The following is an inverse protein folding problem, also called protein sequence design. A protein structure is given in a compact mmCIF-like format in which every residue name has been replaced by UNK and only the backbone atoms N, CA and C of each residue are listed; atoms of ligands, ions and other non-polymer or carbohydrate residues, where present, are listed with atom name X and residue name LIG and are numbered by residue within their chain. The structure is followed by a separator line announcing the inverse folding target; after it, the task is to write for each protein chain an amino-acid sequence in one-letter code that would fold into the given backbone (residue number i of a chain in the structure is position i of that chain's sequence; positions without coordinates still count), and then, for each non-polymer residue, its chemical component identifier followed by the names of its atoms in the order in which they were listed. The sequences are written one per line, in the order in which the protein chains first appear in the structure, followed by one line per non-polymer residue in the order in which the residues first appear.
data_IF_646502409221
#
_entry.id   IF_646502409221
#
_cell.length_a   1.000
_cell.length_b   1.000
_cell.length_c   1.000
_cell.angle_alpha   90.00
_cell.angle_beta   90.00
_cell.angle_gamma   90.00
#
_symmetry.space_group_name_H-M   'P 1'
#
loop_
_entity.id
_entity.type
_entity.pdbx_description
1 polymer ?
#
# COMPACT_ATOMS: atom_id res chain seq x y z
N UNK A 1 -18.91 -8.00 4.51
CA UNK A 1 -18.08 -7.16 4.37
C UNK A 1 -17.15 -7.62 2.64
N UNK A 2 -15.64 -7.13 2.78
CA UNK A 2 -15.01 -7.64 1.95
C UNK A 2 -13.61 -8.06 2.31
N UNK A 3 -12.71 -9.03 2.38
CA UNK A 3 -11.42 -9.41 2.52
C UNK A 3 -10.65 -8.32 2.56
N UNK A 4 -9.32 -7.83 3.06
CA UNK A 4 -8.48 -6.51 3.04
C UNK A 4 -7.24 -7.29 3.00
N UNK A 5 -6.41 -6.71 1.48
CA UNK A 5 -4.74 -7.12 1.90
C UNK A 5 -4.47 -5.35 2.01
N UNK A 6 -3.95 -5.43 3.37
CA UNK A 6 -3.40 -4.56 3.73
C UNK A 6 -2.22 -4.52 3.65
N UNK A 7 -1.07 -3.32 2.67
CA UNK A 7 0.15 -3.14 3.31
C UNK A 7 1.03 -2.05 2.57
N UNK A 8 2.07 -2.25 3.92
CA UNK A 8 2.85 -1.12 3.98
C UNK A 8 4.14 -1.15 3.16
N UNK A 9 4.37 -0.04 2.53
CA UNK A 9 5.77 0.53 2.13
C UNK A 9 6.09 1.28 2.56
N UNK A 10 7.76 1.29 2.84
CA UNK A 10 8.43 2.72 3.38
C UNK A 10 8.20 3.89 2.85
N UNK A 11 8.50 4.27 1.49
CA UNK A 11 8.36 5.32 0.75
C UNK A 11 8.21 5.46 -0.84
N UNK A 12 7.30 6.31 -1.16
CA UNK A 12 7.09 7.07 -2.19
C UNK A 12 8.54 7.20 -3.24
N UNK A 13 8.33 6.85 -4.38
CA UNK A 13 9.92 7.23 -5.19
C UNK A 13 11.18 6.83 -5.19
N UNK A 14 11.18 5.35 -4.37
CA UNK A 14 12.54 4.33 -4.31
C UNK A 14 12.38 3.70 -5.19
N UNK A 15 13.53 2.87 -5.05
CA UNK A 15 13.70 1.51 -6.22
C UNK A 15 13.08 0.13 -5.88
N UNK A 16 12.82 -0.20 -4.99
CA UNK A 16 11.94 -1.51 -4.62
C UNK A 16 10.30 -1.78 -4.43
N UNK A 17 9.76 -0.58 -3.75
CA UNK A 17 8.82 -0.52 -3.80
C UNK A 17 7.28 -0.32 -5.24
N UNK A 18 7.87 0.20 -6.53
CA UNK A 18 7.01 -0.42 -7.13
C UNK A 18 6.70 -1.32 -7.62
N UNK A 19 7.96 -1.88 -7.91
CA UNK A 19 7.65 -3.70 -8.27
C UNK A 19 6.52 -4.16 -7.14
N UNK A 20 6.37 -4.08 -5.84
CA UNK A 20 5.02 -4.89 -5.39
C UNK A 20 3.86 -3.90 -5.34
N UNK A 21 3.98 -2.82 -5.55
CA UNK A 21 2.75 -2.30 -6.00
C UNK A 21 2.56 -2.18 -7.09
N UNK A 22 3.23 -2.27 -7.91
CA UNK A 22 2.61 -2.79 -9.73
C UNK A 22 1.93 -4.06 -9.94
N UNK A 23 2.73 -4.98 -9.11
CA UNK A 23 2.10 -6.48 -9.16
C UNK A 23 0.96 -6.60 -8.63
N UNK A 24 0.54 -6.34 -7.25
CA UNK A 24 -0.67 -6.04 -7.10
C UNK A 24 -1.87 -5.53 -7.63
N UNK A 25 -1.58 -4.49 -8.52
CA UNK A 25 -2.47 -3.48 -9.33
C UNK A 25 -2.21 -4.15 -10.40
N UNK A 26 -1.73 -4.79 -10.97
CA UNK A 26 -1.82 -5.53 -12.11
C UNK A 26 -2.75 -7.15 -11.97
N UNK A 27 -3.00 -7.27 -10.89
CA UNK A 27 -3.68 -8.43 -10.01
C UNK A 27 -4.69 -7.75 -9.73
N UNK A 28 -5.12 -6.99 -9.37
CA UNK A 28 -6.46 -6.48 -8.60
C UNK A 28 -7.56 -7.13 -8.98
N UNK A 29 -8.31 -7.56 -10.36
CA UNK A 29 -9.05 -8.42 -10.03
C UNK A 29 -9.20 -9.56 -10.12
N UNK A 30 -8.58 -10.23 -9.85
CA UNK A 30 -7.93 -11.45 -9.00
C UNK A 30 -8.10 -11.42 -7.76
N UNK A 31 -8.32 -10.68 -7.12
CA UNK A 31 -8.50 -10.14 -5.95
C UNK A 31 -10.09 -10.11 -5.71
N UNK A 32 -10.31 -9.16 -6.71
CA UNK A 32 -11.89 -8.60 -6.78
C UNK A 32 -12.98 -9.67 -7.39
N UNK A 33 -12.49 -10.26 -8.29
CA UNK A 33 -13.14 -12.17 -7.95
C UNK A 33 -13.07 -13.09 -7.07
N UNK A 34 -12.18 -12.80 -5.93
CA UNK A 34 -12.97 -13.26 -4.59
C UNK A 34 -13.09 -12.35 -3.61
N UNK A 35 -13.91 -11.62 -3.72
CA UNK A 35 -14.27 -10.78 -2.95
C UNK A 35 -13.38 -9.87 -2.08
N UNK A 36 -12.24 -9.69 -1.75
CA UNK A 36 -11.30 -9.06 -1.72
C UNK A 36 -10.95 -7.66 -2.27
N UNK A 37 -10.32 -6.64 -1.30
CA UNK A 37 -9.99 -5.35 -1.52
C UNK A 37 -8.35 -5.50 -1.69
N UNK A 38 -7.61 -4.77 -2.23
CA UNK A 38 -6.28 -4.34 -2.28
C UNK A 38 -6.06 -3.07 -1.97
N UNK A 39 -5.41 -2.42 -0.85
CA UNK A 39 -4.70 -1.24 -0.36
C UNK A 39 -3.37 -1.14 -0.17
N UNK A 40 -2.41 -0.28 -0.57
CA UNK A 40 -1.04 -0.28 -0.40
C UNK A 40 -1.45 1.26 0.20
N UNK A 41 0.29 1.48 1.77
CA UNK A 41 -0.26 2.50 2.32
C UNK A 41 1.07 2.87 3.04
N UNK A 42 1.76 4.18 2.89
CA UNK A 42 2.69 5.03 3.13
C UNK A 42 2.66 5.98 3.94
N UNK A 43 3.63 6.44 4.67
CA UNK A 43 3.52 7.73 5.30
C UNK A 43 3.50 9.07 4.40
N UNK A 44 4.03 9.10 3.30
CA UNK A 44 3.84 9.63 1.80
C UNK A 44 2.29 10.67 2.28
N UNK A 45 2.57 11.93 2.04
CA UNK A 45 1.44 12.33 1.06
C UNK A 45 0.78 12.14 -0.07
N UNK A 46 -1.02 12.48 0.10
CA UNK A 46 -1.78 11.74 -1.30
C UNK A 46 -0.97 12.74 -2.50
N UNK A 47 -0.41 13.90 -2.14
CA UNK A 47 -0.15 14.95 -3.32
C UNK A 47 1.40 13.74 -3.95
N UNK A 48 1.97 13.24 -3.19
CA UNK A 48 3.35 12.76 -3.49
C UNK A 48 2.91 11.28 -4.03
N UNK A 49 1.66 10.66 -3.73
CA UNK A 49 1.30 9.51 -4.47
C UNK A 49 0.52 9.94 -5.55
N UNK A 50 -0.32 10.63 -6.11
CA UNK A 50 -1.18 11.43 -7.38
C UNK A 50 0.10 11.94 -7.85
N UNK A 51 1.63 12.43 -7.66
CA UNK A 51 3.06 12.76 -8.77
C UNK A 51 3.30 11.36 -8.82
N UNK A 52 3.47 10.25 -8.22
CA UNK A 52 3.74 8.95 -8.22
C UNK A 52 2.98 8.12 -9.34
N UNK A 53 1.70 8.10 -9.10
CA UNK A 53 0.84 7.65 -10.08
C UNK A 53 1.04 8.59 -12.15
N UNK A 54 1.07 9.77 -11.76
CA UNK A 54 1.30 10.42 -12.81
C UNK A 54 2.88 10.32 -13.70
N UNK A 55 3.78 9.44 -12.97
CA UNK A 55 4.83 9.53 -13.85
C UNK A 55 4.73 7.86 -14.33
N UNK A 56 5.90 7.55 -15.34
CA UNK A 56 5.53 6.80 -16.11
C UNK A 56 6.71 5.21 -15.42
N UNK A 57 6.02 4.56 -15.68
CA UNK A 57 6.65 3.03 -14.91
C UNK A 57 8.14 2.65 -15.12
N UNK A 58 8.42 2.90 -16.95
CA UNK A 58 9.84 3.12 -17.30
C UNK A 58 10.83 4.38 -16.84
N UNK A 59 10.20 5.16 -15.83
CA UNK A 59 10.59 6.14 -15.48
C UNK A 59 10.99 6.12 -13.75
N UNK A 60 10.12 5.03 -13.11
CA UNK A 60 10.05 4.28 -11.63
C UNK A 60 8.92 4.84 -10.88
N UNK A 61 8.15 5.36 -12.06
CA UNK A 61 6.64 5.68 -11.58
C UNK A 61 5.67 4.38 -11.49
N UNK A 62 4.75 4.60 -10.95
CA UNK A 62 3.79 3.89 -10.76
C UNK A 62 2.64 3.24 -12.31
N UNK A 63 2.34 4.83 -13.04
CA UNK A 63 1.29 4.83 -13.75
C UNK A 63 0.28 4.67 -13.18
N UNK A 64 -0.26 3.97 -14.46
CA UNK A 64 -2.50 3.71 -13.91
C UNK A 64 -2.18 2.75 -12.85
N UNK A 65 -2.82 3.33 -12.07
CA UNK A 65 -3.24 2.01 -10.56
C UNK A 65 -4.52 1.47 -10.61
N UNK A 66 -4.57 0.59 -9.95
CA UNK A 66 -6.34 -0.26 -9.91
C UNK A 66 -6.59 -0.20 -8.51
N UNK A 67 -5.82 -0.29 -7.22
CA UNK A 67 -5.72 0.14 -5.85
C UNK A 67 -5.50 1.00 -5.20
N UNK A 68 -6.03 1.54 -4.13
CA UNK A 68 -6.11 2.88 -3.45
C UNK A 68 -4.80 2.89 -2.96
N UNK A 69 -3.91 3.81 -3.26
CA UNK A 69 -2.76 4.54 -2.02
C UNK A 69 -3.14 5.24 -0.90
N UNK A 70 -3.10 4.97 0.44
CA UNK A 70 -3.01 5.14 1.41
C UNK A 70 -2.27 6.07 2.21
N UNK A 71 -2.46 7.45 2.26
CA UNK A 71 -1.91 8.54 3.08
C UNK A 71 -1.84 8.54 4.57
N UNK A 72 -0.89 7.97 4.90
CA UNK A 72 -0.88 7.53 6.66
C UNK A 72 0.11 8.87 7.07
N UNK A 73 0.02 10.51 6.76
CA UNK A 73 1.12 11.41 6.76
C UNK A 73 1.37 11.72 7.97
N UNK A 74 -0.37 11.39 9.51
CA UNK A 74 -0.17 11.07 10.62
C UNK A 74 0.94 10.36 11.49
N UNK A 75 1.24 9.53 10.80
CA UNK A 75 1.61 7.97 11.00
C UNK A 75 0.85 7.14 12.16
N UNK A 76 -0.01 7.72 12.38
CA UNK A 76 -1.13 6.91 13.27
C UNK A 76 -1.20 5.66 12.59
N UNK A 77 -2.26 5.37 11.73
CA UNK A 77 -2.24 4.00 10.80
C UNK A 77 -1.10 2.96 11.20
N UNK A 78 0.53 3.56 10.71
CA UNK A 78 1.36 2.62 10.45
C UNK A 78 1.78 2.20 12.33
N UNK A 79 2.14 2.84 12.76
CA UNK A 79 2.04 2.91 14.29
C UNK A 79 0.85 1.82 15.10
N UNK A 80 -0.04 1.75 14.97
CA UNK A 80 -1.45 0.98 15.01
C UNK A 80 -1.16 -0.37 14.82
N UNK A 81 -0.40 -0.68 13.52
CA UNK A 81 -0.28 -2.00 12.63
C UNK A 81 1.39 -2.21 13.26
N UNK A 82 1.83 -1.41 14.09
CA UNK A 82 3.60 -1.77 14.33
C UNK A 82 4.48 -1.80 13.22
N UNK A 83 4.28 -0.97 12.42
CA UNK A 83 5.08 -1.45 11.02
C UNK A 83 5.77 0.30 11.39
N UNK A 84 5.57 1.18 11.89
CA UNK A 84 5.89 2.39 12.22
C UNK A 84 7.75 2.57 12.28
N UNK A 85 8.41 2.75 11.89
CA UNK A 85 10.02 3.00 12.59
C UNK A 85 10.19 4.26 13.15
N UNK A 86 10.39 4.69 14.30
CA UNK A 86 10.47 5.85 14.95
C UNK A 86 12.00 6.37 14.49
N UNK A 87 13.16 5.71 13.83
CA UNK A 87 14.00 6.01 13.48
C UNK A 87 14.32 6.63 12.48
N UNK A 88 13.47 5.70 11.65
CA UNK A 88 13.86 6.30 10.35
C UNK A 88 12.42 7.20 9.61
N UNK A 89 11.96 7.36 10.32
CA UNK A 89 10.67 8.29 10.03
C UNK A 89 9.35 7.17 8.90
N UNK A 90 9.34 6.43 8.67
CA UNK A 90 9.10 5.04 7.80
C UNK A 90 8.52 3.95 7.80
N UNK A 91 7.92 3.45 6.94
CA UNK A 91 6.75 1.79 7.71
C UNK A 91 8.11 1.29 7.35
N UNK A 92 8.65 -0.37 8.09
CA UNK A 92 8.16 -1.18 7.35
C UNK A 92 7.61 -2.12 6.40
N UNK A 93 8.26 -3.22 5.59
CA UNK A 93 7.42 -3.68 4.59
C UNK A 93 6.47 -4.87 5.30
N UNK A 94 5.10 -4.33 5.68
CA UNK A 94 4.64 -5.65 6.48
C UNK A 94 2.66 -5.80 5.71
N UNK A 95 2.76 -6.95 5.54
CA UNK A 95 1.44 -7.00 4.87
C UNK A 95 0.47 -8.14 5.73
N UNK A 96 -1.21 -7.29 5.80
CA UNK A 96 -2.03 -8.03 6.66
C UNK A 96 -3.51 -8.50 5.83
N UNK A 97 -4.00 -9.39 5.95
CA UNK A 97 -5.09 -10.04 5.89
C UNK A 97 -5.73 -9.58 6.61
N UNK A 98 -7.21 -9.08 6.23
CA UNK A 98 -7.87 -8.81 7.30
C UNK A 98 -9.41 -9.22 6.52
N UNK A 99 -10.10 -10.55 7.43
CA UNK A 99 -11.47 -10.91 6.99
C UNK A 99 -12.33 -10.10 6.70
N UNK A 100 -13.63 -10.53 6.25
CA UNK A 100 -15.13 -9.84 6.01
C UNK A 100 -15.55 -9.34 7.16
N UNK A 101 -15.10 -9.53 8.43
CA UNK A 101 -15.54 -9.75 9.83
C UNK A 101 -14.65 -8.16 9.99
N UNK A 102 -13.91 -7.93 9.66
CA UNK A 102 -12.70 -6.91 10.21
C UNK A 102 -11.36 -7.26 11.00
N UNK A 103 -11.42 -9.15 11.23
CA UNK A 103 -10.76 -9.88 11.96
C UNK A 103 -9.12 -9.93 11.52
N UNK A 104 -8.23 -9.35 11.81
CA UNK A 104 -7.00 -9.70 11.30
C UNK A 104 -6.71 -11.26 12.00
N UNK A 105 -6.20 -11.75 10.45
CA UNK A 105 -6.26 -13.22 9.72
C UNK A 105 -4.35 -13.55 9.80
N UNK A 106 -3.68 -12.61 9.11
CA UNK A 106 -2.12 -12.86 8.99
C UNK A 106 -1.06 -11.75 9.12
N UNK A 107 -0.27 -12.08 9.21
CA UNK A 107 0.49 -10.47 9.33
C UNK A 107 2.09 -11.14 8.38
#
# INVERSE_FOLDING_TARGET
GKYVVLFFYPLDFTFVCPTEIIAFSDRADEFAKINTAVIACSTDSHFSHLAWTNLARKEGGLGKMNIPLLADKNTKISRQYGVYRDEDGVTLRGLYIIDDKGILRQI
#
